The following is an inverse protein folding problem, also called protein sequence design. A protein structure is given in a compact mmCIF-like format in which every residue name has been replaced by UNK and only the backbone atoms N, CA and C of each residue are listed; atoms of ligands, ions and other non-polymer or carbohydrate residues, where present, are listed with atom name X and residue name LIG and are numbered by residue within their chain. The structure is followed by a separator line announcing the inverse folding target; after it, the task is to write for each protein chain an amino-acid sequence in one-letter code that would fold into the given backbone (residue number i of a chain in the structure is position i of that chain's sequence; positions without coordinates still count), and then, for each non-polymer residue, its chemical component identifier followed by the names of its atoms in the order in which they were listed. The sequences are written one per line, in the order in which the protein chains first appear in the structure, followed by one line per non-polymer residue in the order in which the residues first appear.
data_IF_404675686636
#
_entry.id   IF_404675686636
#
_cell.length_a   1.000
_cell.length_b   1.000
_cell.length_c   1.000
_cell.angle_alpha   90.00
_cell.angle_beta   90.00
_cell.angle_gamma   90.00
#
_symmetry.space_group_name_H-M   'P 1'
#
loop_
_entity.id
_entity.type
_entity.pdbx_description
1 polymer ?
#
# COMPACT_ATOMS: atom_id res chain seq x y z
N UNK A 1 22.69 10.50 2.87
CA UNK A 1 22.57 9.37 2.75
C UNK A 1 22.66 8.94 1.30
N UNK A 2 23.12 7.62 0.95
CA UNK A 2 22.94 7.31 -0.44
C UNK A 2 21.93 6.82 -0.94
N UNK A 3 22.20 7.84 -2.03
CA UNK A 3 21.02 7.95 -3.11
C UNK A 3 21.05 6.34 -3.91
N UNK A 4 19.86 5.25 -4.05
CA UNK A 4 19.92 4.17 -4.99
C UNK A 4 19.92 4.59 -6.24
N UNK A 5 21.08 4.09 -7.05
CA UNK A 5 20.81 4.01 -8.85
C UNK A 5 20.09 2.80 -9.42
N UNK A 6 20.06 3.06 -10.12
CA UNK A 6 19.89 1.94 -11.59
C UNK A 6 21.31 0.92 -11.77
N UNK A 7 22.11 1.42 -11.53
CA UNK A 7 23.54 0.58 -11.62
C UNK A 7 23.34 -0.36 -10.07
N UNK A 8 22.80 -0.35 -9.30
CA UNK A 8 22.78 -0.96 -7.91
C UNK A 8 21.92 -1.70 -8.66
N UNK A 9 21.33 -2.32 -9.35
CA UNK A 9 21.07 -3.60 -9.96
C UNK A 9 21.77 -4.50 -9.94
N UNK A 10 21.21 -5.82 -9.80
CA UNK A 10 21.95 -6.82 -9.20
C UNK A 10 21.97 -8.19 -8.58
N UNK A 11 22.38 -9.52 -8.51
CA UNK A 11 22.55 -10.87 -7.78
C UNK A 11 22.97 -10.58 -6.37
N UNK A 12 22.14 -10.77 -5.50
CA UNK A 12 22.12 -9.87 -3.81
C UNK A 12 22.41 -11.83 -3.08
N UNK A 13 23.31 -11.42 -2.52
CA UNK A 13 23.29 -13.41 -1.96
C UNK A 13 24.08 -12.94 -0.36
N UNK A 14 23.51 -13.58 0.49
CA UNK A 14 23.82 -13.70 1.99
C UNK A 14 24.81 -14.62 2.19
N UNK A 15 25.77 -14.59 3.24
CA UNK A 15 27.26 -15.89 3.01
C UNK A 15 27.10 -16.03 4.40
N UNK A 16 26.98 -17.11 4.92
CA UNK A 16 27.65 -17.54 6.04
C UNK A 16 28.24 -18.34 6.00
N UNK A 17 29.67 -18.49 6.91
CA UNK A 17 30.73 -19.19 6.66
C UNK A 17 31.36 -20.02 5.35
N UNK A 18 31.54 -21.26 5.41
CA UNK A 18 31.64 -21.28 4.05
C UNK A 18 30.10 -21.55 3.12
N UNK A 19 28.73 -21.45 3.60
CA UNK A 19 27.42 -21.73 3.16
C UNK A 19 27.05 -20.32 2.83
N UNK A 20 26.94 -19.96 1.08
CA UNK A 20 26.48 -19.02 0.85
C UNK A 20 25.11 -19.38 0.59
N UNK A 21 23.82 -18.49 1.66
CA UNK A 21 22.37 -18.69 1.81
C UNK A 21 22.11 -17.88 0.42
N UNK A 22 20.47 -18.43 -0.16
CA UNK A 22 19.48 -17.96 -1.18
C UNK A 22 20.25 -16.65 -1.64
N UNK A 23 19.84 -16.33 -3.09
CA UNK A 23 20.27 -15.24 -3.80
C UNK A 23 18.85 -15.04 -4.41
N UNK A 24 19.01 -13.68 -4.28
CA UNK A 24 17.67 -12.54 -5.14
C UNK A 24 18.29 -12.02 -5.66
N UNK A 25 17.32 -11.85 -6.46
CA UNK A 25 17.78 -10.47 -7.97
C UNK A 25 17.34 -8.91 -7.81
N UNK A 26 17.84 -8.53 -7.19
CA UNK A 26 17.27 -6.94 -7.07
C UNK A 26 17.69 -6.13 -8.44
N UNK A 27 16.53 -5.31 -8.90
CA UNK A 27 15.97 -4.81 -10.43
C UNK A 27 15.72 -3.64 -9.65
N UNK A 28 16.55 -2.08 -10.22
CA UNK A 28 16.09 -0.84 -9.79
C UNK A 28 15.59 -0.26 -10.98
N UNK A 29 14.43 0.26 -11.01
CA UNK A 29 13.75 0.91 -12.34
C UNK A 29 13.49 2.20 -11.81
N UNK A 30 13.37 2.74 -12.93
CA UNK A 30 12.86 4.26 -13.06
C UNK A 30 11.49 4.49 -12.95
N UNK A 31 10.62 5.50 -12.23
CA UNK A 31 9.37 5.46 -11.87
C UNK A 31 8.65 5.14 -10.33
N UNK A 32 7.42 5.70 -10.46
CA UNK A 32 6.85 5.91 -8.82
C UNK A 32 5.64 4.34 -9.23
N UNK A 33 5.26 3.59 -9.89
CA UNK A 33 4.38 2.34 -9.59
C UNK A 33 5.01 1.34 -9.42
N UNK A 34 4.61 0.75 -8.26
CA UNK A 34 5.06 -0.76 -8.00
C UNK A 34 4.01 -1.54 -7.67
N UNK A 35 4.26 -2.86 -8.11
CA UNK A 35 3.53 -3.83 -7.78
C UNK A 35 3.96 -4.83 -6.64
N UNK A 36 3.78 -4.80 -5.43
CA UNK A 36 3.73 -5.57 -4.68
C UNK A 36 3.05 -7.19 -4.69
N UNK A 37 4.02 -7.98 -5.22
CA UNK A 37 4.10 -9.31 -5.45
C UNK A 37 4.60 -10.28 -4.22
N UNK A 38 3.99 -11.11 -3.76
CA UNK A 38 4.79 -12.18 -2.79
C UNK A 38 6.33 -12.79 -3.31
N UNK A 39 7.48 -12.24 -1.99
CA UNK A 39 8.34 -12.69 -2.35
C UNK A 39 8.95 -13.96 -2.63
N UNK A 40 8.11 -15.03 -2.05
CA UNK A 40 8.53 -16.48 -2.05
C UNK A 40 6.98 -16.72 -3.17
N UNK A 41 7.12 -18.20 -3.36
CA UNK A 41 6.35 -18.64 -4.21
C UNK A 41 5.17 -19.38 -3.49
N UNK A 42 4.03 -19.24 -4.41
CA UNK A 42 2.44 -19.22 -3.49
C UNK A 42 2.20 -20.48 -4.15
N UNK A 43 1.69 -21.07 -2.39
CA UNK A 43 1.33 -22.53 -2.87
C UNK A 43 -0.09 -22.53 -3.67
N UNK A 44 -0.89 -23.77 -4.40
CA UNK A 44 -1.88 -24.01 -5.17
C UNK A 44 -2.72 -23.63 -3.85
N UNK A 45 -4.13 -23.69 -4.37
CA UNK A 45 -5.43 -23.61 -3.22
C UNK A 45 -5.15 -22.48 -2.51
N UNK A 46 -4.34 -21.54 -1.98
CA UNK A 46 -3.98 -20.23 -1.05
C UNK A 46 -4.49 -19.15 -1.91
N UNK A 47 -5.06 -17.99 -1.15
CA UNK A 47 -5.07 -16.58 -1.78
C UNK A 47 -4.04 -16.01 -1.30
N UNK A 48 -3.49 -15.06 -2.14
CA UNK A 48 -2.87 -14.07 -2.68
C UNK A 48 -3.06 -12.70 -2.83
N UNK A 49 -3.01 -11.66 -2.33
CA UNK A 49 -3.15 -10.35 -2.74
C UNK A 49 -2.05 -9.59 -3.22
N UNK A 50 -2.12 -9.29 -4.18
CA UNK A 50 -1.36 -8.12 -5.58
C UNK A 50 -1.88 -6.71 -4.73
N UNK A 51 -0.63 -5.47 -4.53
CA UNK A 51 -0.82 -4.60 -4.11
C UNK A 51 0.05 -3.64 -5.58
N UNK A 52 -0.99 -2.77 -5.91
CA UNK A 52 -0.27 -1.46 -6.64
C UNK A 52 -0.50 -0.07 -6.14
N UNK A 53 0.70 0.29 -5.91
CA UNK A 53 1.19 1.53 -4.71
C UNK A 53 1.80 2.52 -5.95
N UNK A 54 1.66 3.65 -5.24
CA UNK A 54 2.23 5.31 -6.17
C UNK A 54 3.19 5.49 -5.48
N UNK A 55 4.14 5.79 -5.53
CA UNK A 55 5.47 6.36 -4.68
C UNK A 55 5.14 7.85 -5.48
N UNK A 56 4.66 8.82 -4.70
CA UNK A 56 4.80 10.43 -5.30
C UNK A 56 6.44 10.97 -4.79
N UNK A 57 7.28 10.46 -3.69
CA UNK A 57 8.61 10.72 -3.40
C UNK A 57 9.63 10.08 -2.62
N UNK A 58 10.30 9.70 -1.89
CA UNK A 58 11.11 9.19 -1.17
C UNK A 58 11.32 9.01 -0.01
N UNK A 59 10.49 10.38 0.67
CA UNK A 59 10.30 10.45 1.83
C UNK A 59 8.78 10.74 2.22
N UNK A 60 7.40 10.17 1.27
CA UNK A 60 6.11 9.82 1.49
C UNK A 60 6.30 8.60 2.17
N UNK A 61 6.27 8.63 3.52
CA UNK A 61 6.05 7.33 4.12
C UNK A 61 4.94 6.49 4.33
N UNK A 62 3.55 7.09 3.95
CA UNK A 62 2.44 7.05 3.35
C UNK A 62 2.40 6.48 1.34
N UNK A 63 2.78 5.57 1.01
CA UNK A 63 2.17 5.35 -0.38
C UNK A 63 1.05 5.28 -0.32
N UNK A 64 0.78 6.22 -1.46
CA UNK A 64 -0.89 6.48 -1.95
C UNK A 64 -1.00 5.05 -2.35
N UNK A 65 -2.43 4.27 -2.38
CA UNK A 65 -2.79 3.25 -2.87
C UNK A 65 -3.60 4.33 -4.16
N UNK A 66 -2.91 2.97 -5.38
CA UNK A 66 -3.52 3.75 -6.44
C UNK A 66 -5.09 3.83 -6.40
N UNK A 67 -5.75 4.35 -6.62
CA UNK A 67 -7.42 4.34 -6.74
C UNK A 67 -8.07 4.19 -8.12
N UNK A 68 -7.36 3.67 -9.09
CA UNK A 68 -7.79 2.91 -10.67
C UNK A 68 -6.23 2.20 -10.92
N UNK A 69 -6.58 1.06 -10.03
CA UNK A 69 -5.25 -0.08 -10.57
C UNK A 69 -5.44 -1.05 -11.69
N UNK A 70 -5.24 -0.94 -12.81
CA UNK A 70 -5.54 -2.20 -13.83
C UNK A 70 -4.29 -3.14 -13.61
N UNK A 71 -4.49 -4.72 -12.97
CA UNK A 71 -3.60 -5.35 -12.78
C UNK A 71 -3.41 -6.02 -14.14
N UNK A 72 -2.39 -6.77 -14.47
CA UNK A 72 -2.50 -7.51 -16.04
C UNK A 72 -1.40 -8.63 -15.51
N UNK A 73 -1.27 -9.87 -16.10
CA UNK A 73 -0.35 -11.35 -16.22
C UNK A 73 -0.50 -11.15 -17.49
N UNK A 74 1.04 -11.19 -18.21
CA UNK A 74 1.31 -11.66 -19.11
C UNK A 74 0.83 -11.15 -20.17
N UNK A 75 0.34 -9.62 -20.05
CA UNK A 75 -0.01 -8.62 -20.90
C UNK A 75 -1.54 -8.43 -20.79
N UNK A 76 -2.30 -9.61 -20.77
CA UNK A 76 -3.52 -9.55 -20.21
C UNK A 76 -4.31 -9.01 -19.05
N UNK A 77 -4.95 -8.25 -19.30
CA UNK A 77 -6.00 -7.79 -18.08
C UNK A 77 -6.66 -8.40 -17.07
N UNK A 78 -6.31 -8.65 -16.04
CA UNK A 78 -7.21 -9.66 -15.22
C UNK A 78 -8.14 -8.74 -14.55
N UNK A 79 -7.81 -8.03 -13.50
CA UNK A 79 -8.45 -7.06 -13.10
C UNK A 79 -8.44 -5.61 -13.20
N UNK A 80 -9.48 -5.21 -12.82
CA UNK A 80 -9.33 -3.27 -12.50
C UNK A 80 -10.01 -3.03 -11.13
N UNK A 81 -8.84 -2.54 -10.04
CA UNK A 81 -9.39 -2.54 -8.88
C UNK A 81 -9.31 -1.21 -8.30
N UNK A 82 -10.61 -0.45 -7.85
CA UNK A 82 -10.56 0.91 -7.21
C UNK A 82 -9.78 1.73 -5.93
N UNK A 83 -9.24 -0.02 -5.35
CA UNK A 83 -8.07 0.32 -4.05
C UNK A 83 -6.75 0.20 -4.36
N UNK A 84 -6.70 -0.31 -5.83
CA UNK A 84 -5.01 -0.65 -5.66
C UNK A 84 -4.79 -1.79 -5.45
N UNK A 85 -5.62 -2.72 -4.49
CA UNK A 85 -5.40 -4.24 -4.43
C UNK A 85 -6.46 -5.34 -4.94
N UNK A 86 -5.81 -5.84 -5.46
CA UNK A 86 -6.49 -7.15 -5.99
C UNK A 86 -6.11 -8.74 -5.44
N UNK A 87 -6.73 -9.33 -5.12
CA UNK A 87 -7.05 -10.60 -4.17
C UNK A 87 -6.90 -12.00 -5.39
N UNK A 88 -6.76 -12.66 -5.31
CA UNK A 88 -6.90 -14.11 -5.74
C UNK A 88 -6.84 -14.95 -5.11
N UNK A 89 -8.35 -15.35 -4.89
CA UNK A 89 -9.04 -16.31 -3.33
C UNK A 89 -8.16 -17.36 -3.63
N UNK A 90 -8.15 -18.41 -4.68
CA UNK A 90 -7.91 -19.65 -4.89
C UNK A 90 -6.86 -19.50 -6.03
N UNK A 91 -5.19 -19.45 -5.72
CA UNK A 91 -4.03 -19.64 -6.54
C UNK A 91 -4.29 -20.81 -7.46
N UNK A 92 -4.23 -20.95 -8.80
CA UNK A 92 -3.91 -21.98 -9.55
C UNK A 92 -2.30 -22.33 -10.54
N UNK A 93 -2.12 -23.00 -10.44
CA UNK A 93 -1.18 -23.08 -11.39
C UNK A 93 -0.91 -22.18 -12.69
N UNK A 94 -1.71 -22.16 -13.41
CA UNK A 94 -2.50 -21.03 -14.58
C UNK A 94 -2.06 -19.79 -13.71
N UNK A 95 -2.03 -19.14 -12.55
CA UNK A 95 -1.60 -17.93 -11.98
C UNK A 95 -0.35 -17.86 -12.00
N UNK A 96 0.61 -18.23 -12.38
CA UNK A 96 2.07 -18.27 -12.41
C UNK A 96 2.31 -17.27 -13.81
N UNK A 97 3.37 -16.58 -13.66
CA UNK A 97 3.58 -15.93 -14.70
C UNK A 97 4.07 -14.24 -14.59
N UNK A 98 4.22 -13.45 -15.54
CA UNK A 98 4.97 -12.03 -14.99
C UNK A 98 3.65 -11.08 -14.94
N UNK A 99 3.49 -10.47 -13.63
CA UNK A 99 2.79 -9.91 -13.34
C UNK A 99 2.52 -8.23 -13.10
N UNK A 100 1.80 -7.41 -13.51
CA UNK A 100 2.38 -5.77 -13.54
C UNK A 100 1.22 -4.85 -13.53
N UNK A 101 1.22 -3.82 -12.58
CA UNK A 101 -0.48 -2.98 -12.45
C UNK A 101 -0.19 -1.88 -13.10
N UNK A 102 -1.34 -0.92 -13.99
CA UNK A 102 -0.74 0.12 -13.96
C UNK A 102 -1.71 1.03 -13.32
N UNK A 103 -1.04 2.19 -12.73
CA UNK A 103 -1.93 3.62 -11.83
C UNK A 103 -2.45 3.78 -12.56
N UNK A 104 -3.94 4.56 -13.51
CA UNK A 104 -4.47 5.03 -13.86
C UNK A 104 -3.62 5.79 -15.00
N UNK A 105 -3.22 7.17 -14.45
CA UNK A 105 -2.82 7.99 -15.46
C UNK A 105 -1.15 8.02 -15.27
N UNK A 106 -0.75 7.36 -14.19
CA UNK A 106 0.70 7.19 -13.77
C UNK A 106 1.40 5.97 -14.28
N UNK A 107 0.94 5.59 -14.92
CA UNK A 107 2.03 4.66 -15.84
C UNK A 107 1.94 3.00 -15.47
N UNK A 108 2.77 2.49 -15.44
CA UNK A 108 2.91 0.87 -15.36
C UNK A 108 4.28 0.73 -14.19
N UNK A 109 3.68 0.08 -13.45
CA UNK A 109 4.62 -1.00 -12.70
C UNK A 109 5.67 -1.67 -13.44
N UNK A 110 6.95 -1.83 -13.19
CA UNK A 110 7.80 -3.29 -13.89
C UNK A 110 7.31 -4.41 -13.41
N UNK A 111 7.42 -4.77 -14.40
CA UNK A 111 7.01 -6.38 -14.35
C UNK A 111 7.65 -7.47 -13.46
N UNK A 112 6.78 -8.25 -12.58
CA UNK A 112 7.40 -9.19 -11.54
C UNK A 112 6.81 -10.70 -11.62
N UNK A 113 7.66 -11.18 -11.67
CA UNK A 113 7.92 -12.98 -11.98
C UNK A 113 6.90 -13.65 -10.57
N UNK A 114 5.59 -14.29 -11.16
CA UNK A 114 4.84 -15.24 -9.35
C UNK A 114 5.01 -16.22 -9.84
N UNK A 115 5.86 -17.04 -9.19
CA UNK A 115 5.82 -18.30 -9.54
C UNK A 115 4.80 -19.37 -8.56
N UNK A 116 3.58 -19.96 -8.89
CA UNK A 116 3.21 -21.07 -7.75
C UNK A 116 3.60 -22.40 -8.26
N UNK A 117 3.39 -22.74 -6.69
CA UNK A 117 4.01 -24.29 -6.32
C UNK A 117 2.82 -25.58 -6.03
N UNK A 118 3.00 -26.46 -6.40
CA UNK A 118 1.36 -27.43 -6.22
C UNK A 118 1.65 -27.57 -5.10
N UNK A 119 0.41 -27.68 -4.25
CA UNK A 119 0.48 -28.21 -3.02
C UNK A 119 0.89 -29.80 -2.74
N UNK A 120 1.83 -29.89 -2.31
CA UNK A 120 2.68 -31.21 -1.96
C UNK A 120 1.92 -31.84 -1.21
N UNK A 121 1.24 -33.14 -1.18
CA UNK A 121 0.22 -33.73 -0.69
C UNK A 121 0.47 -34.09 0.50
N UNK A 122 0.46 -33.19 0.96
CA UNK A 122 1.12 -33.48 2.92
C UNK A 122 1.02 -35.03 3.37
N UNK A 123 2.20 -35.92 3.39
CA UNK A 123 2.39 -36.91 3.22
C UNK A 123 2.33 -36.96 4.99
N UNK A 124 0.74 -37.44 5.81
CA UNK A 124 0.43 -37.46 7.22
C UNK A 124 1.56 -37.30 8.11
N UNK A 125 1.62 -35.86 8.42
CA UNK A 125 2.15 -35.51 9.69
C UNK A 125 1.38 -36.33 11.15
N UNK A 126 1.90 -37.00 12.05
CA UNK A 126 1.23 -38.04 12.87
C UNK A 126 0.18 -37.31 13.51
N UNK A 127 -1.48 -37.65 13.41
CA UNK A 127 -2.54 -37.43 14.05
C UNK A 127 -2.46 -37.29 15.53
N UNK A 128 -1.91 -35.96 16.19
CA UNK A 128 -2.48 -35.77 17.41
C UNK A 128 -3.82 -35.77 17.67
N UNK A 129 -3.98 -36.84 18.50
CA UNK A 129 -5.22 -37.06 18.85
C UNK A 129 -5.67 -35.94 20.24
N UNK A 130 -6.53 -34.26 19.16
CA UNK A 130 -7.18 -33.63 20.33
C UNK A 130 -8.22 -34.09 21.07
N UNK A 131 -8.78 -34.74 22.36
CA UNK A 131 -9.66 -34.91 23.03
C UNK A 131 -10.15 -34.20 23.27
N UNK A 132 -11.73 -34.64 22.78
CA UNK A 132 -12.97 -34.11 23.07
C UNK A 132 -13.06 -33.86 24.87
N UNK A 133 -13.43 -32.19 24.97
CA UNK A 133 -14.68 -31.91 26.22
C UNK A 133 -14.76 -30.78 26.57
N UNK A 134 -15.92 -30.39 26.91
CA UNK A 134 -17.33 -30.38 27.03
C UNK A 134 -18.16 -28.91 27.03
N UNK A 135 -19.25 -29.24 26.80
CA UNK A 135 -20.20 -27.65 26.64
C UNK A 135 -20.40 -27.47 27.90
N UNK A 136 -20.12 -26.16 28.43
CA UNK A 136 -21.09 -25.52 29.40
C UNK A 136 -21.19 -23.54 29.70
N UNK A 137 -21.82 -23.11 29.61
CA UNK A 137 -22.81 -21.92 29.18
C UNK A 137 -22.20 -20.52 29.49
N UNK A 138 -22.70 -19.56 28.42
CA UNK A 138 -22.51 -17.65 28.71
C UNK A 138 -22.73 -17.85 30.62
N UNK A 139 -22.31 -16.91 30.75
CA UNK A 139 -23.22 -15.29 30.89
C UNK A 139 -22.31 -14.41 30.16
N UNK A 140 -23.36 -13.18 29.64
CA UNK A 140 -23.05 -11.56 29.68
C UNK A 140 -23.19 -10.95 30.83
N UNK A 141 -22.32 -10.40 31.44
CA UNK A 141 -22.40 -9.06 31.98
C UNK A 141 -22.34 -7.80 31.21
N UNK A 142 -23.19 -7.04 30.94
CA UNK A 142 -23.66 -5.92 30.08
C UNK A 142 -22.93 -4.26 30.91
N UNK A 143 -22.28 -3.90 30.62
CA UNK A 143 -21.71 -2.55 31.12
C UNK A 143 -22.56 -1.81 30.84
N UNK A 144 -23.07 -0.49 31.13
CA UNK A 144 -24.00 0.40 31.00
C UNK A 144 -23.58 1.23 29.89
N UNK A 145 -24.44 1.53 28.92
CA UNK A 145 -24.51 2.63 28.05
C UNK A 145 -24.81 4.11 28.13
N UNK A 146 -24.38 4.13 29.72
CA UNK A 146 -24.52 5.73 29.94
C UNK A 146 -23.23 6.67 30.52
N UNK A 147 -22.68 6.67 29.73
CA UNK A 147 -21.45 7.68 30.25
C UNK A 147 -20.57 8.20 28.92
N UNK A 148 -20.97 7.79 27.69
CA UNK A 148 -20.47 7.88 26.30
C UNK A 148 -21.31 9.62 26.21
N UNK A 149 -22.28 10.10 26.39
CA UNK A 149 -23.32 11.25 26.28
C UNK A 149 -22.72 12.15 26.82
N UNK A 150 -22.33 12.13 28.13
CA UNK A 150 -21.83 13.73 28.46
C UNK A 150 -20.37 13.81 28.09
N UNK A 151 -19.65 13.35 28.38
CA UNK A 151 -17.86 13.37 27.62
C UNK A 151 -18.34 14.05 26.43
N UNK A 152 -19.15 13.62 25.48
CA UNK A 152 -18.88 13.58 23.93
C UNK A 152 -19.67 14.91 23.96
N UNK A 153 -21.07 15.83 24.65
CA UNK A 153 -21.63 16.42 25.15
C UNK A 153 -20.52 18.33 25.62
N UNK A 154 -20.13 17.49 26.60
CA UNK A 154 -19.38 18.24 27.03
C UNK A 154 -17.81 18.52 26.31
N UNK A 155 -17.03 17.62 25.24
CA UNK A 155 -16.36 17.78 24.37
C UNK A 155 -17.22 18.69 23.30
N UNK A 156 -17.70 18.67 22.64
CA UNK A 156 -18.78 19.19 21.54
C UNK A 156 -19.03 20.58 22.24
N UNK A 157 -19.09 20.95 23.54
CA UNK A 157 -19.37 22.24 23.64
C UNK A 157 -18.07 23.42 24.08
N UNK A 158 -17.19 22.12 24.40
CA UNK A 158 -15.20 23.17 24.54
C UNK A 158 -14.98 23.51 23.02
N UNK A 159 -15.60 22.47 22.29
CA UNK A 159 -14.82 22.69 20.91
C UNK A 159 -15.77 23.29 19.77
N UNK A 160 -16.91 23.37 19.96
CA UNK A 160 -17.62 23.99 19.22
C UNK A 160 -17.61 25.57 19.30
N UNK A 161 -17.95 25.56 20.33
CA UNK A 161 -18.70 26.89 21.42
C UNK A 161 -16.80 28.08 20.69
N UNK A 162 -15.97 28.24 20.84
CA UNK A 162 -14.96 28.67 20.54
C UNK A 162 -15.27 28.77 18.92
N UNK A 163 -15.39 28.09 17.66
CA UNK A 163 -15.20 27.84 16.89
C UNK A 163 -16.63 28.59 16.51
N UNK A 164 -17.55 28.74 16.92
CA UNK A 164 -18.67 29.52 16.48
C UNK A 164 -18.58 31.03 16.55
N UNK A 165 -17.89 31.65 17.88
CA UNK A 165 -17.46 32.66 18.00
C UNK A 165 -16.29 33.00 17.24
N UNK A 166 -15.35 32.36 16.87
CA UNK A 166 -14.13 33.10 16.53
C UNK A 166 -15.25 33.27 14.59
N UNK A 167 -15.96 32.51 14.26
CA UNK A 167 -16.26 31.97 12.71
C UNK A 167 -16.55 33.52 12.44
N UNK A 168 -17.67 34.38 13.00
CA UNK A 168 -18.44 35.81 12.44
C UNK A 168 -17.21 36.80 13.24
N UNK A 169 -16.26 36.90 14.06
CA UNK A 169 -15.37 37.78 13.43
C UNK A 169 -14.21 37.52 12.96
N UNK A 170 -13.65 36.34 12.51
CA UNK A 170 -13.20 36.01 11.11
C UNK A 170 -14.21 36.97 9.85
N UNK A 171 -15.52 36.63 9.52
CA UNK A 171 -16.08 36.91 8.76
C UNK A 171 -15.98 38.63 9.05
N UNK A 172 -16.59 39.10 9.67
CA UNK A 172 -16.32 40.47 10.35
C UNK A 172 -15.23 41.64 9.80
N UNK A 173 -13.83 40.96 10.18
CA UNK A 173 -12.62 41.16 9.64
C UNK A 173 -12.59 40.94 8.48
N UNK A 174 -12.99 39.54 7.51
CA UNK A 174 -13.00 39.49 6.47
C UNK A 174 -13.69 40.73 5.29
N UNK A 175 -15.16 41.14 6.19
CA UNK A 175 -16.15 41.74 5.73
C UNK A 175 -15.27 43.10 5.45
N UNK A 176 -14.66 43.83 6.53
CA UNK A 176 -13.74 44.98 6.63
C UNK A 176 -12.55 45.31 5.84
N UNK A 177 -12.13 44.14 5.75
CA UNK A 177 -10.92 44.59 4.69
C UNK A 177 -11.43 44.06 3.48
N UNK A 178 -12.75 43.38 2.85
CA UNK A 178 -13.12 43.44 1.35
C UNK A 178 -13.67 44.81 1.17
N UNK A 179 -13.56 45.93 1.81
CA UNK A 179 -13.98 47.34 1.44
C UNK A 179 -12.65 48.12 1.22
N UNK A 180 -11.31 47.57 1.71
CA UNK A 180 -9.96 48.62 1.46
C UNK A 180 -8.42 47.97 0.46
N UNK A 181 -9.11 47.01 -0.46
CA UNK A 181 -7.80 46.97 -1.26
C UNK A 181 -8.23 46.26 -2.64
N UNK A 182 -7.62 46.37 -3.99
CA UNK A 182 -7.99 46.70 -4.66
C UNK A 182 -7.36 45.20 -5.65
N UNK A 183 -8.22 44.50 -6.95
CA UNK A 183 -7.62 43.66 -7.49
C UNK A 183 -5.60 43.82 -8.03
N UNK A 184 -4.93 42.22 -8.43
CA UNK A 184 -4.16 42.30 -9.10
C UNK A 184 -3.88 40.62 -9.37
N UNK A 185 -3.94 39.76 -10.29
CA UNK A 185 -3.10 39.84 -11.46
C UNK A 185 -1.98 38.88 -11.33
N UNK A 186 -2.13 37.59 -11.60
CA UNK A 186 -1.38 36.54 -12.45
C UNK A 186 -0.30 36.06 -12.33
N UNK A 187 0.06 34.72 -12.15
CA UNK A 187 0.96 34.11 -12.53
C UNK A 187 2.24 34.05 -13.09
N UNK A 188 3.21 33.39 -12.10
CA UNK A 188 4.70 33.03 -12.47
C UNK A 188 4.50 31.35 -12.33
N UNK A 189 4.92 30.61 -12.97
CA UNK A 189 5.40 29.28 -13.21
C UNK A 189 6.78 28.93 -12.96
N UNK A 190 7.26 28.09 -12.32
CA UNK A 190 8.81 28.35 -11.61
C UNK A 190 9.31 27.24 -12.34
N UNK A 191 10.73 27.45 -13.30
CA UNK A 191 11.13 26.58 -13.82
C UNK A 191 12.31 25.50 -13.19
N UNK A 192 11.77 25.95 -11.50
CA UNK A 192 12.90 24.51 -10.74
C UNK A 192 11.97 22.71 -10.72
N UNK A 193 10.72 22.58 -11.79
CA UNK A 193 10.60 20.93 -11.34
C UNK A 193 10.99 20.38 -12.23
N UNK A 194 11.84 20.54 -12.86
CA UNK A 194 12.60 19.87 -13.74
C UNK A 194 13.47 18.74 -13.35
N UNK A 195 13.75 19.72 -12.22
CA UNK A 195 15.13 18.46 -11.64
C UNK A 195 14.94 17.71 -10.50
N UNK A 196 13.74 17.40 -10.07
CA UNK A 196 13.29 16.53 -8.89
C UNK A 196 12.67 14.90 -9.88
N UNK A 197 12.73 15.26 -11.79
CA UNK A 197 12.03 13.76 -12.22
C UNK A 197 13.02 12.65 -12.50
N UNK A 198 14.54 12.92 -11.70
CA UNK A 198 15.48 11.86 -12.02
C UNK A 198 15.61 10.84 -10.83
N UNK A 199 15.40 11.28 -9.65
CA UNK A 199 15.64 10.84 -7.95
C UNK A 199 14.82 10.31 -7.50
N UNK A 200 13.66 9.73 -8.51
CA UNK A 200 12.65 8.34 -7.65
C UNK A 200 12.90 7.09 -7.83
N UNK A 201 13.72 6.45 -7.76
CA UNK A 201 13.67 5.21 -8.02
C UNK A 201 13.02 3.85 -7.57
N UNK A 202 12.52 3.01 -7.90
CA UNK A 202 11.95 1.68 -7.02
C UNK A 202 12.20 0.74 -6.99
N UNK A 203 12.41 0.08 -6.12
CA UNK A 203 13.40 -1.91 -6.12
C UNK A 203 12.37 -2.61 -6.31
N UNK A 204 12.58 -3.94 -7.20
CA UNK A 204 12.09 -5.26 -7.31
C UNK A 204 12.72 -6.45 -6.62
N UNK A 205 12.39 -6.68 -6.06
CA UNK A 205 13.01 -8.13 -5.48
C UNK A 205 12.53 -9.72 -5.69
N UNK A 206 13.54 -10.04 -6.98
CA UNK A 206 13.07 -11.84 -7.20
C UNK A 206 13.81 -12.65 -6.64
N UNK A 207 12.74 -13.52 -6.09
CA UNK A 207 13.51 -15.06 -5.57
C UNK A 207 13.69 -16.01 -6.61
N UNK A 208 15.01 -16.52 -6.71
CA UNK A 208 15.22 -17.40 -7.77
C UNK A 208 14.89 -19.08 -7.02
N UNK A 209 13.98 -19.52 -7.29
CA UNK A 209 13.97 -21.24 -7.15
C UNK A 209 14.86 -21.83 -7.65
#
# INVERSE_FOLDING_TARGET
MDKVKTSDSGVYWCQSGSDVLSAVSITVHGGHVILESPALPVTEGHSVSLRCRYRKNNRAKESFSCLTADFYRDGSLISNESTGEMTIPVVNKSDDGLWKCRCGNHGDSPESWMTVTDAIPSTKSPTIPSTTTPTIPSPCPSLPKSCISLSRLLYSLLVVSPYLMVTPILLGKYRESRISTPAATGDAWNEETEKEMEDDVTMVVESRV
#
